data_IF_587659666148
#
_entry.id   IF_587659666148
#
_cell.length_a   1.000
_cell.length_b   1.000
_cell.length_c   1.000
_cell.angle_alpha   90.00
_cell.angle_beta   90.00
_cell.angle_gamma   90.00
#
_symmetry.space_group_name_H-M   'P 1'
#
loop_
_entity.id
_entity.type
_entity.pdbx_description
1 polymer ?
#
# COMPACT_ATOMS: atom_id res chain seq x y z
N UNK A 1 -57.87 17.41 -12.77
CA UNK A 1 -57.66 17.83 -11.81
C UNK A 1 -56.69 16.82 -10.85
N UNK A 2 -55.45 17.07 -10.60
CA UNK A 2 -54.96 16.44 -9.48
C UNK A 2 -54.36 14.76 -9.87
N UNK A 3 -52.80 14.28 -10.39
CA UNK A 3 -52.54 13.59 -10.65
C UNK A 3 -51.77 13.01 -9.00
N UNK A 4 -52.12 11.91 -8.55
CA UNK A 4 -51.13 11.80 -6.54
C UNK A 4 -49.78 11.56 -7.39
N UNK A 5 -48.87 12.13 -6.69
CA UNK A 5 -47.31 11.62 -7.02
C UNK A 5 -47.27 10.69 -6.09
N UNK A 6 -46.81 9.24 -6.15
CA UNK A 6 -46.27 8.14 -5.01
C UNK A 6 -44.95 8.36 -5.25
N UNK A 7 -44.40 8.60 -3.99
CA UNK A 7 -42.96 8.73 -3.57
C UNK A 7 -42.83 7.64 -3.67
N UNK A 8 -41.98 6.52 -4.41
CA UNK A 8 -41.80 5.45 -4.19
C UNK A 8 -39.76 5.69 -3.65
N UNK A 9 -40.06 5.43 -2.18
CA UNK A 9 -39.00 4.97 -1.19
C UNK A 9 -38.15 4.14 -1.32
N UNK A 10 -37.12 3.92 -2.09
CA UNK A 10 -36.79 3.07 -1.87
C UNK A 10 -35.41 2.99 -0.69
N UNK A 11 -36.41 1.77 -0.04
CA UNK A 11 -35.33 1.05 1.02
C UNK A 11 -34.66 -0.11 0.36
N UNK A 12 -33.23 0.44 0.71
CA UNK A 12 -32.31 -0.96 0.28
C UNK A 12 -31.45 -1.74 1.39
N UNK A 13 -32.87 -2.13 2.37
CA UNK A 13 -32.28 -3.63 3.24
C UNK A 13 -32.36 -4.89 2.59
N UNK A 14 -31.32 -5.57 2.24
CA UNK A 14 -30.56 -6.49 2.48
C UNK A 14 -29.49 -6.61 1.68
N UNK A 15 -28.22 -6.68 2.16
CA UNK A 15 -27.55 -8.06 1.16
C UNK A 15 -26.24 -7.92 2.57
N UNK A 16 -26.43 -8.56 3.66
CA UNK A 16 -25.36 -8.76 4.80
C UNK A 16 -25.12 -10.34 4.56
N UNK A 17 -24.06 -10.29 3.98
CA UNK A 17 -23.18 -11.61 3.98
C UNK A 17 -22.24 -11.52 5.35
N UNK A 18 -22.86 -11.92 6.20
CA UNK A 18 -21.47 -11.96 7.83
C UNK A 18 -20.29 -12.59 7.03
N UNK A 19 -19.12 -12.22 7.38
CA UNK A 19 -17.73 -12.84 7.42
C UNK A 19 -17.77 -12.74 9.42
N UNK A 20 -17.35 -13.60 9.68
CA UNK A 20 -17.17 -13.62 11.05
C UNK A 20 -15.62 -13.10 11.31
N UNK A 21 -15.59 -11.95 11.91
CA UNK A 21 -14.63 -11.87 12.28
C UNK A 21 -14.30 -9.73 12.77
N UNK A 22 -15.05 -8.99 11.72
CA UNK A 22 -14.79 -7.71 11.83
C UNK A 22 -16.42 -6.94 12.40
N UNK A 23 -16.37 -6.52 13.51
CA UNK A 23 -17.49 -5.67 14.40
C UNK A 23 -17.58 -4.28 13.81
N UNK A 24 -17.52 -4.48 12.17
CA UNK A 24 -17.76 -2.85 11.39
C UNK A 24 -19.15 -2.92 10.75
N UNK A 25 -20.15 -2.23 10.83
CA UNK A 25 -21.22 -2.54 9.63
C UNK A 25 -20.49 -2.25 8.72
N UNK A 26 -21.03 -3.00 7.66
CA UNK A 26 -20.32 -2.80 6.01
C UNK A 26 -21.43 -1.64 5.46
N UNK A 27 -20.94 -0.41 5.64
CA UNK A 27 -21.30 0.74 5.36
C UNK A 27 -20.46 0.74 3.90
N UNK A 28 -21.72 1.95 2.90
CA UNK A 28 -20.64 2.81 2.34
C UNK A 28 -18.84 3.16 2.53
N UNK A 29 -18.20 3.34 3.40
CA UNK A 29 -17.50 3.87 4.16
C UNK A 29 -16.38 2.79 4.44
N UNK A 30 -16.82 1.33 3.99
CA UNK A 30 -15.91 0.35 4.09
C UNK A 30 -14.57 0.31 2.95
N UNK A 31 -13.26 0.50 3.64
CA UNK A 31 -12.46 1.10 2.63
C UNK A 31 -12.66 -0.18 1.13
N UNK A 32 -12.65 -1.27 1.91
CA UNK A 32 -12.64 -2.65 0.57
C UNK A 32 -13.48 -2.61 -0.24
N UNK A 33 -14.95 -2.28 -0.28
CA UNK A 33 -15.74 -1.62 -0.50
C UNK A 33 -15.53 -0.59 -1.79
N UNK A 34 -15.23 0.60 -1.42
CA UNK A 34 -14.60 1.92 -2.29
C UNK A 34 -13.66 1.71 -2.68
N UNK A 35 -12.55 0.59 -2.45
CA UNK A 35 -11.24 -0.12 -3.44
C UNK A 35 -11.44 -0.66 -4.44
N UNK A 36 -12.85 -1.24 -4.36
CA UNK A 36 -13.76 -2.14 -5.67
C UNK A 36 -14.66 -1.33 -6.04
N UNK A 37 -15.53 -0.34 -5.83
CA UNK A 37 -16.45 0.49 -6.88
C UNK A 37 -15.47 1.44 -7.63
N UNK A 38 -14.62 2.49 -6.66
CA UNK A 38 -13.25 3.30 -7.73
C UNK A 38 -12.77 2.37 -8.67
N UNK A 39 -12.03 1.43 -8.53
CA UNK A 39 -10.96 0.33 -9.36
C UNK A 39 -12.20 -0.18 -10.71
N UNK A 40 -13.36 -0.55 -10.34
CA UNK A 40 -14.16 -0.86 -10.96
C UNK A 40 -14.66 0.13 -12.33
N UNK A 41 -14.65 1.44 -11.55
CA UNK A 41 -15.27 2.85 -12.37
C UNK A 41 -14.07 2.96 -13.46
N UNK A 42 -13.04 2.99 -12.84
CA UNK A 42 -11.48 3.06 -13.37
C UNK A 42 -11.29 2.17 -14.88
N UNK A 43 -11.46 0.57 -14.24
CA UNK A 43 -11.25 -0.38 -15.58
C UNK A 43 -12.30 0.08 -16.93
N UNK A 44 -13.45 0.59 -16.09
CA UNK A 44 -14.75 0.58 -17.24
C UNK A 44 -14.25 2.16 -18.02
N UNK A 45 -13.38 2.94 -17.81
CA UNK A 45 -12.95 4.23 -18.44
C UNK A 45 -12.07 3.39 -18.93
N UNK A 46 -10.91 3.18 -18.80
CA UNK A 46 -9.58 2.95 -19.26
C UNK A 46 -9.91 1.69 -20.49
N UNK A 47 -11.05 0.86 -20.34
CA UNK A 47 -11.55 -0.24 -20.97
C UNK A 47 -12.03 0.79 -22.31
N UNK A 48 -12.58 1.62 -22.56
CA UNK A 48 -13.19 2.65 -23.36
C UNK A 48 -12.09 3.26 -24.44
N UNK A 49 -12.56 2.67 -25.54
CA UNK A 49 -11.31 3.12 -26.59
C UNK A 49 -11.56 4.86 -26.62
N UNK A 50 -10.67 5.61 -26.90
CA UNK A 50 -10.03 6.67 -26.94
C UNK A 50 -10.58 7.84 -25.83
N UNK A 51 -10.85 7.02 -24.52
CA UNK A 51 -11.16 8.16 -23.39
C UNK A 51 -10.56 8.30 -22.47
N UNK A 52 -9.06 7.70 -22.61
CA UNK A 52 -7.97 7.49 -21.65
C UNK A 52 -6.56 8.14 -23.22
N UNK A 53 -5.54 9.17 -22.97
CA UNK A 53 -4.67 8.79 -23.64
C UNK A 53 -3.90 7.66 -23.85
N UNK A 54 -3.13 6.96 -24.50
CA UNK A 54 -2.61 5.69 -24.51
C UNK A 54 -1.53 6.33 -23.66
N UNK A 55 -0.62 7.18 -23.57
CA UNK A 55 0.41 7.53 -22.53
C UNK A 55 0.45 7.73 -21.38
N UNK A 56 -0.98 7.96 -21.09
CA UNK A 56 -1.37 8.43 -19.79
C UNK A 56 -0.94 7.44 -18.66
N UNK A 57 -0.93 7.49 -17.23
CA UNK A 57 -0.65 6.18 -16.24
C UNK A 57 -1.65 6.88 -15.12
N UNK A 58 -2.39 6.15 -15.67
CA UNK A 58 -3.48 5.75 -14.18
C UNK A 58 -2.79 4.76 -13.17
N UNK A 59 -3.00 5.28 -12.01
CA UNK A 59 -2.89 4.55 -11.09
C UNK A 59 -3.42 4.73 -9.98
N UNK A 60 -3.60 3.47 -9.27
CA UNK A 60 -4.62 3.46 -7.66
C UNK A 60 -3.78 3.04 -6.95
N UNK A 61 -3.92 3.40 -5.43
CA UNK A 61 -3.04 3.10 -4.12
C UNK A 61 -4.04 2.75 -3.22
N UNK A 62 -4.04 1.84 -2.17
CA UNK A 62 -4.98 1.24 -1.41
C UNK A 62 -3.98 0.43 -0.23
N UNK A 63 -4.56 0.41 1.03
CA UNK A 63 -3.36 -0.01 1.89
C UNK A 63 -3.95 -1.04 2.38
N UNK A 64 -4.02 -2.05 3.14
CA UNK A 64 -4.28 -3.54 3.33
C UNK A 64 -4.41 -3.26 4.75
N UNK A 65 -5.56 -3.77 5.32
CA UNK A 65 -5.75 -3.79 6.01
C UNK A 65 -5.09 -5.13 7.34
N UNK A 66 -4.89 -4.38 8.70
CA UNK A 66 -3.87 -5.02 9.98
C UNK A 66 -4.80 -5.87 10.78
N UNK A 67 -6.18 -6.69 10.48
CA UNK A 67 -6.85 -7.55 10.89
C UNK A 67 -6.91 -8.83 11.66
N UNK A 68 -5.60 -9.12 11.28
CA UNK A 68 -5.10 -10.75 12.02
C UNK A 68 -3.82 -10.64 12.87
N UNK A 69 -3.87 -11.48 13.36
CA UNK A 69 -3.17 -12.43 15.00
C UNK A 69 -1.98 -12.86 13.95
N UNK A 70 -1.87 -13.69 12.91
CA UNK A 70 -1.04 -14.13 12.29
C UNK A 70 0.40 -13.32 11.97
N UNK A 71 1.27 -13.48 12.79
CA UNK A 71 2.66 -13.02 12.66
C UNK A 71 3.29 -13.00 11.58
N UNK A 72 2.84 -13.71 10.67
CA UNK A 72 3.40 -13.90 9.54
C UNK A 72 2.71 -13.13 8.46
N UNK A 73 1.59 -12.10 8.52
CA UNK A 73 1.01 -11.64 7.40
C UNK A 73 1.10 -9.88 8.04
N UNK A 74 1.74 -9.18 6.34
CA UNK A 74 2.74 -8.41 6.51
C UNK A 74 0.85 -7.63 5.96
N UNK A 75 0.85 -6.14 6.31
CA UNK A 75 -0.12 -5.20 5.78
C UNK A 75 0.70 -5.27 4.43
N UNK A 76 0.08 -4.32 3.14
CA UNK A 76 0.42 -3.93 1.82
C UNK A 76 0.32 -2.90 1.41
N UNK A 77 0.68 -1.97 0.58
CA UNK A 77 0.48 -0.83 0.03
C UNK A 77 -0.04 -1.32 -0.86
N UNK A 78 -0.61 -1.44 -2.16
CA UNK A 78 -1.53 -1.69 -3.05
C UNK A 78 -0.83 -0.86 -4.55
N UNK A 79 0.04 -0.88 -5.02
CA UNK A 79 -0.14 0.27 -6.51
C UNK A 79 -0.25 -0.57 -7.36
N UNK A 80 -1.26 -0.06 -7.94
CA UNK A 80 -1.67 -0.15 -8.91
C UNK A 80 -1.98 0.20 -10.46
N UNK A 81 -0.95 -0.49 -11.52
CA UNK A 81 -1.42 0.45 -12.94
C UNK A 81 -2.40 -0.25 -13.90
N UNK A 82 -4.41 0.84 -13.35
CA UNK A 82 -5.06 0.31 -14.46
C UNK A 82 -5.18 0.05 -15.90
N UNK A 83 -3.84 0.70 -16.33
CA UNK A 83 -4.07 0.54 -17.77
C UNK A 83 -2.80 -0.69 -17.96
N UNK A 84 -2.35 -1.21 -17.37
CA UNK A 84 -1.19 -3.06 -18.09
C UNK A 84 -1.90 -3.39 -17.09
N UNK A 85 -3.22 -3.56 -15.96
CA UNK A 85 -3.63 -4.60 -15.16
C UNK A 85 -2.81 -5.33 -14.37
N UNK A 86 -1.12 -4.40 -13.68
CA UNK A 86 -0.22 -4.94 -13.31
C UNK A 86 -0.53 -4.16 -11.71
N UNK A 87 0.09 -4.85 -10.35
CA UNK A 87 0.36 -3.94 -9.40
C UNK A 87 1.54 -4.50 -8.36
N UNK A 88 2.16 -3.21 -7.97
CA UNK A 88 3.11 -4.25 -6.95
C UNK A 88 2.19 -3.76 -5.47
N UNK A 89 2.22 -4.80 -4.98
CA UNK A 89 1.83 -4.75 -3.30
C UNK A 89 3.47 -4.87 -2.73
N UNK A 90 3.50 -4.07 -1.99
CA UNK A 90 4.72 -3.28 -1.44
C UNK A 90 4.13 -3.96 0.55
N UNK A 91 4.86 -4.39 0.99
CA UNK A 91 4.94 -5.11 2.04
C UNK A 91 5.10 -4.10 3.35
N UNK A 92 4.74 -3.36 4.38
CA UNK A 92 5.02 -2.59 5.75
C UNK A 92 4.85 -3.17 6.86
N UNK A 93 5.82 -2.96 7.63
CA UNK A 93 4.83 -3.18 9.14
C UNK A 93 5.60 -2.27 10.24
N UNK A 94 5.30 -2.41 11.51
CA UNK A 94 5.96 -1.59 12.31
C UNK A 94 6.77 -2.34 13.14
N UNK A 95 8.23 -2.16 13.12
CA UNK A 95 9.24 -2.59 13.69
C UNK A 95 9.80 -2.53 14.84
N UNK A 96 8.89 -1.21 15.50
CA UNK A 96 9.08 -0.70 16.90
C UNK A 96 7.74 0.24 17.00
N UNK A 97 7.40 0.48 18.18
CA UNK A 97 6.37 1.43 18.56
C UNK A 97 6.43 2.79 18.35
N UNK A 98 5.84 3.34 17.23
CA UNK A 98 6.11 4.42 17.07
C UNK A 98 5.85 5.74 17.47
N UNK A 99 5.44 5.57 18.53
CA UNK A 99 5.19 6.77 19.68
C UNK A 99 6.81 6.95 20.52
N UNK A 100 7.08 5.77 20.92
CA UNK A 100 8.35 5.82 21.45
C UNK A 100 9.45 6.17 20.61
N UNK A 101 9.91 5.78 19.23
CA UNK A 101 10.90 5.76 18.29
C UNK A 101 9.89 6.23 16.74
N UNK A 102 10.33 7.17 16.38
CA UNK A 102 9.59 8.06 15.46
C UNK A 102 10.52 7.18 14.27
N UNK A 103 9.68 6.99 13.31
CA UNK A 103 10.33 6.54 11.92
C UNK A 103 10.07 4.54 12.33
N UNK A 104 9.41 4.43 12.42
CA UNK A 104 9.52 2.59 13.24
C UNK A 104 8.79 1.44 12.51
N UNK A 105 8.46 2.35 11.00
CA UNK A 105 8.11 1.19 10.30
C UNK A 105 8.47 0.87 9.09
N UNK A 106 8.87 -0.49 8.97
CA UNK A 106 9.61 -0.78 7.44
C UNK A 106 8.76 -0.70 6.60
N UNK A 107 8.93 -0.65 4.97
CA UNK A 107 8.57 -0.85 3.67
C UNK A 107 9.73 -1.64 2.77
N UNK A 108 9.42 -2.53 2.24
CA UNK A 108 9.88 -3.31 1.24
C UNK A 108 9.75 -2.79 0.16
N UNK A 109 10.87 -2.68 -0.74
CA UNK A 109 10.80 -1.86 -2.60
C UNK A 109 10.60 -3.59 -3.51
N UNK A 110 10.44 -2.97 -4.77
CA UNK A 110 10.49 -3.76 -5.56
C UNK A 110 12.16 -4.56 -6.13
N UNK A 111 12.26 -3.61 -5.56
CA UNK A 111 14.07 -3.94 -5.59
C UNK A 111 14.79 -4.49 -4.47
N UNK A 112 14.11 -5.20 -3.95
CA UNK A 112 14.35 -5.58 -2.33
C UNK A 112 15.07 -4.53 -1.13
N UNK A 113 15.06 -3.86 -1.74
CA UNK A 113 15.23 -2.58 -1.00
C UNK A 113 14.53 -2.32 0.43
N UNK A 114 15.38 -2.21 1.59
CA UNK A 114 14.54 -1.82 2.37
C UNK A 114 14.51 -0.05 3.46
N UNK A 115 13.23 0.62 3.45
CA UNK A 115 13.29 1.64 4.11
C UNK A 115 12.10 1.66 5.22
N UNK A 116 12.87 2.45 6.62
CA UNK A 116 11.73 2.79 7.56
C UNK A 116 11.51 4.24 7.54
N UNK A 117 10.99 4.69 7.92
CA UNK A 117 10.16 5.63 7.61
C UNK A 117 9.10 5.76 8.94
N UNK A 118 8.67 7.03 8.95
CA UNK A 118 7.51 7.49 9.49
C UNK A 118 5.83 6.80 8.97
N UNK A 119 5.00 6.64 9.78
CA UNK A 119 3.63 6.10 8.36
C UNK A 119 3.35 7.08 7.64
N UNK A 120 3.75 8.59 8.26
CA UNK A 120 3.10 9.75 6.97
C UNK A 120 3.67 9.64 5.95
N UNK A 121 5.54 8.61 5.89
CA UNK A 121 6.08 8.95 4.29
C UNK A 121 6.07 7.64 3.82
N UNK A 122 5.06 6.06 4.37
CA UNK A 122 5.17 5.24 3.93
C UNK A 122 4.65 5.05 2.32
N UNK A 123 3.15 6.00 2.45
CA UNK A 123 2.60 6.26 1.18
C UNK A 123 3.21 6.85 0.32
N UNK A 124 3.99 8.04 0.81
CA UNK A 124 4.54 8.32 -0.26
C UNK A 124 5.73 7.58 -1.13
N UNK A 125 6.29 6.67 0.04
CA UNK A 125 7.47 5.90 -0.83
C UNK A 125 6.57 4.68 -1.63
N UNK A 126 5.35 4.29 -0.93
CA UNK A 126 4.95 3.53 -2.10
C UNK A 126 3.98 3.55 -3.00
N UNK A 127 3.35 4.77 -3.08
CA UNK A 127 3.55 5.71 -4.49
C UNK A 127 4.89 5.52 -5.80
N UNK A 128 5.71 5.52 -4.93
CA UNK A 128 7.00 5.22 -5.65
C UNK A 128 7.45 6.83 -6.19
N UNK A 129 7.02 7.49 -5.58
CA UNK A 129 7.67 8.88 -6.24
C UNK A 129 6.89 9.48 -7.61
N UNK A 130 5.65 9.25 -7.63
CA UNK A 130 4.62 9.31 -8.63
C UNK A 130 4.64 10.89 -8.63
N UNK A 131 4.30 11.45 -7.49
CA UNK A 131 3.80 12.55 -7.05
C UNK A 131 5.09 13.17 -6.15
N UNK A 132 5.25 14.23 -5.62
CA UNK A 132 6.26 14.98 -4.75
C UNK A 132 5.40 16.15 -4.09
N UNK A 133 5.38 16.48 -2.47
CA UNK A 133 5.08 17.09 -2.16
C UNK A 133 6.22 18.53 -1.95
N UNK A 134 5.26 20.04 -2.19
CA UNK A 134 6.33 21.00 -2.24
C UNK A 134 6.66 21.21 -0.65
N UNK A 135 7.52 22.28 -0.38
CA UNK A 135 7.55 22.76 0.76
C UNK A 135 6.29 23.48 1.40
N UNK A 136 5.55 24.08 0.57
CA UNK A 136 4.10 24.65 0.56
C UNK A 136 2.95 23.56 0.80
N UNK A 137 3.25 22.32 0.67
CA UNK A 137 2.26 21.55 1.05
C UNK A 137 1.43 20.89 -0.51
N UNK A 138 2.03 21.62 -1.45
CA UNK A 138 1.70 21.57 -3.02
C UNK A 138 2.06 19.98 -3.25
N UNK A 139 1.31 19.27 -3.86
CA UNK A 139 1.62 17.84 -4.47
C UNK A 139 1.71 18.09 -6.02
N UNK A 140 3.24 17.82 -6.22
CA UNK A 140 2.90 17.72 -8.25
C UNK A 140 3.23 16.61 -8.76
N UNK A 141 2.96 16.83 -10.22
CA UNK A 141 3.52 14.77 -10.63
C UNK A 141 4.89 15.04 -11.00
N UNK A 142 6.04 13.72 -10.64
CA UNK A 142 7.48 13.87 -10.86
C UNK A 142 7.44 14.23 -12.67
N UNK A 143 6.91 14.02 -13.32
CA UNK A 143 6.56 14.15 -14.95
C UNK A 143 7.42 15.82 -14.93
N UNK A 144 5.91 16.30 -14.37
CA UNK A 144 6.37 17.98 -14.26
C UNK A 144 7.39 19.27 -13.71
N UNK A 145 8.04 18.59 -12.71
CA UNK A 145 9.20 18.41 -12.05
C UNK A 145 10.20 18.11 -13.06
N UNK A 146 10.31 16.90 -13.58
CA UNK A 146 11.33 16.41 -14.50
C UNK A 146 11.86 17.51 -15.99
N UNK A 147 10.00 18.13 -16.02
CA UNK A 147 10.07 18.83 -17.24
C UNK A 147 11.27 19.99 -17.14
N UNK A 148 10.50 21.04 -15.60
CA UNK A 148 11.23 22.23 -15.43
C UNK A 148 12.67 21.60 -15.09
N UNK A 149 13.28 20.83 -14.48
CA UNK A 149 14.70 20.30 -14.23
C UNK A 149 15.13 20.37 -15.51
N UNK A 150 14.68 19.87 -16.42
CA UNK A 150 15.16 19.97 -18.10
C UNK A 150 15.32 21.14 -19.21
N UNK A 151 14.23 22.21 -18.14
CA UNK A 151 14.43 23.73 -18.72
C UNK A 151 13.30 23.94 -19.60
N UNK A 152 12.36 22.93 -19.35
CA UNK A 152 11.04 22.98 -20.77
C UNK A 152 9.85 23.49 -19.52
N UNK A 153 9.15 24.10 -20.57
CA UNK A 153 8.08 25.26 -20.39
C UNK A 153 7.32 24.40 -19.09
N UNK A 154 7.37 25.19 -17.89
CA UNK A 154 6.41 24.28 -16.68
C UNK A 154 5.98 25.07 -15.72
N UNK A 155 5.01 25.06 -14.95
CA UNK A 155 4.18 25.50 -14.43
C UNK A 155 4.97 25.65 -12.35
N UNK A 156 5.98 24.77 -12.42
CA UNK A 156 6.67 23.89 -11.36
C UNK A 156 8.05 25.09 -10.93
N UNK A 157 8.09 26.14 -11.42
CA UNK A 157 9.15 27.47 -11.60
C UNK A 157 8.94 27.60 -9.59
N UNK A 158 10.39 27.59 -9.54
CA UNK A 158 10.63 27.92 -7.95
C UNK A 158 10.23 26.70 -6.76
N UNK A 159 9.77 25.44 -7.44
CA UNK A 159 9.20 24.56 -6.87
C UNK A 159 10.47 24.28 -5.88
N UNK A 160 10.12 23.60 -4.39
CA UNK A 160 11.30 23.06 -3.81
C UNK A 160 10.45 21.74 -2.91
N UNK A 161 11.48 20.69 -3.11
CA UNK A 161 10.93 19.13 -2.70
C UNK A 161 10.75 19.69 -1.05
N UNK A 162 9.89 18.87 -0.67
CA UNK A 162 9.62 18.99 1.16
C UNK A 162 10.31 17.24 0.86
N UNK A 163 11.32 17.18 1.76
CA UNK A 163 12.18 15.81 1.84
C UNK A 163 11.54 14.95 2.78
N UNK A 164 11.28 13.95 2.51
CA UNK A 164 10.77 12.59 3.19
C UNK A 164 11.82 12.73 4.57
N UNK A 165 11.30 13.21 5.72
CA UNK A 165 11.49 13.28 7.38
C UNK A 165 11.95 11.90 7.40
N UNK A 166 13.14 11.64 8.46
CA UNK A 166 13.52 10.31 9.32
C UNK A 166 13.43 9.35 8.18
N UNK A 167 13.64 9.19 6.98
CA UNK A 167 13.54 8.33 5.99
C UNK A 167 15.26 7.66 5.94
N UNK A 168 15.56 5.96 6.70
CA UNK A 168 16.26 5.82 7.02
C UNK A 168 16.54 4.79 6.05
N UNK A 169 17.44 3.24 5.60
CA UNK A 169 17.84 2.50 5.45
C UNK A 169 17.72 1.21 6.37
N UNK A 170 16.97 0.00 6.44
CA UNK A 170 16.95 -0.82 7.54
C UNK A 170 17.84 -0.98 8.16
N UNK A 171 19.37 -1.01 7.34
CA UNK A 171 20.15 -0.99 8.09
C UNK A 171 21.18 0.13 9.00
N UNK A 172 21.17 1.51 8.73
CA UNK A 172 21.29 3.01 9.10
C UNK A 172 20.24 2.80 10.73
N UNK A 173 19.04 2.39 10.86
CA UNK A 173 17.67 2.15 11.26
C UNK A 173 18.45 1.48 12.48
N UNK A 174 18.70 0.49 12.25
CA UNK A 174 18.77 -0.95 13.66
C UNK A 174 20.57 -0.71 14.44
N UNK A 175 21.45 0.86 13.27
CA UNK A 175 22.64 0.98 14.19
C UNK A 175 22.16 1.84 14.69
N UNK A 176 21.28 2.55 14.66
CA UNK A 176 20.66 3.67 15.60
C UNK A 176 20.16 3.11 16.75
N UNK A 177 19.79 1.94 16.58
CA UNK A 177 18.75 1.60 17.37
C UNK A 177 19.08 -0.08 18.20
N UNK A 178 20.35 -0.04 18.60
CA UNK A 178 20.94 -1.64 19.41
C UNK A 178 19.95 -2.09 20.11
N UNK A 179 19.25 -3.16 20.01
CA UNK A 179 18.80 -4.04 20.84
C UNK A 179 17.29 -3.84 20.31
N UNK A 180 16.83 -3.26 19.56
CA UNK A 180 15.35 -3.28 18.67
C UNK A 180 15.59 -3.94 17.87
N UNK A 181 14.26 -4.88 17.68
CA UNK A 181 14.13 -5.95 15.89
C UNK A 181 12.82 -6.14 16.43
N UNK A 182 12.39 -7.08 15.22
CA UNK A 182 11.30 -7.44 15.31
C UNK A 182 11.67 -9.15 15.12
N UNK A 183 10.10 -9.88 15.29
CA UNK A 183 10.18 -11.43 14.65
C UNK A 183 10.35 -11.55 13.50
N UNK A 184 10.44 -10.69 12.97
CA UNK A 184 10.71 -11.00 11.09
C UNK A 184 11.90 -11.23 10.95
N UNK A 185 12.77 -9.86 11.07
CA UNK A 185 14.50 -9.57 11.23
C UNK A 185 15.14 -10.49 11.91
N UNK A 186 14.46 -11.35 13.11
CA UNK A 186 14.92 -12.15 13.94
C UNK A 186 14.77 -13.66 12.96
N UNK A 187 13.83 -14.01 12.16
CA UNK A 187 13.42 -14.82 11.52
C UNK A 187 14.72 -15.04 10.34
N UNK A 188 14.64 -13.80 9.79
CA UNK A 188 15.79 -13.68 8.40
C UNK A 188 17.11 -13.91 8.50
N UNK A 189 17.65 -13.43 10.25
CA UNK A 189 18.71 -13.78 10.50
C UNK A 189 18.92 -15.12 10.31
N UNK A 190 17.96 -15.72 11.20
CA UNK A 190 18.18 -17.11 11.93
C UNK A 190 18.11 -18.15 10.98
N UNK A 191 17.62 -17.56 9.69
CA UNK A 191 17.40 -18.40 8.23
C UNK A 191 18.64 -17.80 7.43
N UNK A 192 18.92 -17.13 7.47
CA UNK A 192 20.09 -16.32 7.14
C UNK A 192 19.41 -15.46 5.36
N UNK A 193 18.09 -15.62 5.33
CA UNK A 193 17.82 -15.08 3.83
C UNK A 193 16.34 -14.22 4.37
N UNK A 194 15.98 -13.44 3.05
CA UNK A 194 14.68 -12.33 3.44
C UNK A 194 13.32 -13.77 2.86
N UNK A 195 12.63 -13.79 4.36
CA UNK A 195 10.97 -13.96 3.87
C UNK A 195 10.19 -13.15 3.60
N UNK A 196 10.45 -12.67 3.06
CA UNK A 196 9.23 -11.97 2.38
C UNK A 196 10.20 -10.71 1.13
N UNK A 197 9.11 -10.31 0.07
CA UNK A 197 9.76 -8.97 -0.26
C UNK A 197 8.10 -8.48 -1.47
N UNK A 198 8.11 -7.60 -2.00
CA UNK A 198 7.42 -7.05 -2.99
C UNK A 198 6.61 -7.76 -3.56
N UNK A 199 5.40 -8.08 -3.73
CA UNK A 199 5.31 -8.96 -4.49
C UNK A 199 4.63 -8.41 -6.08
N UNK A 200 4.46 -8.82 -7.19
CA UNK A 200 3.81 -7.76 -8.44
C UNK A 200 2.86 -8.65 -8.71
N UNK A 201 1.58 -8.60 -8.95
CA UNK A 201 0.35 -9.19 -9.38
C UNK A 201 -0.25 -9.09 -10.53
N UNK A 202 -0.46 -9.58 -11.31
CA UNK A 202 -0.82 -9.72 -13.02
C UNK A 202 -2.23 -10.44 -13.22
N UNK A 203 -2.78 -9.92 -14.05
CA UNK A 203 -4.05 -10.37 -14.70
C UNK A 203 -5.45 -9.88 -13.95
N UNK A 204 -6.83 -10.05 -14.62
CA UNK A 204 -7.91 -9.53 -13.79
C UNK A 204 -8.35 -10.05 -12.66
N UNK A 205 -8.10 -10.71 -11.54
CA UNK A 205 -8.18 -11.43 -10.66
C UNK A 205 -7.14 -11.46 -9.28
N UNK A 206 -5.84 -10.62 -9.55
CA UNK A 206 -4.87 -10.25 -8.48
C UNK A 206 -4.20 -9.12 -8.64
N UNK A 207 -4.81 -8.15 -10.18
CA UNK A 207 -3.49 -7.07 -9.98
C UNK A 207 -4.54 -5.64 -8.99
N UNK A 208 -5.90 -6.46 -8.54
CA UNK A 208 -6.51 -5.50 -7.65
C UNK A 208 -6.66 -6.44 -6.12
N UNK A 209 -6.01 -7.30 -5.69
CA UNK A 209 -6.56 -8.12 -4.74
C UNK A 209 -5.38 -7.03 -3.90
N UNK A 210 -6.58 -7.35 -2.33
CA UNK A 210 -6.14 -6.87 -1.52
C UNK A 210 -5.77 -8.07 -0.10
N UNK A 211 -5.11 -9.31 -0.83
CA UNK A 211 -4.81 -10.27 0.29
C UNK A 211 -3.63 -9.48 1.01
N UNK A 212 -3.32 -9.86 2.09
CA UNK A 212 -2.13 -9.71 3.11
C UNK A 212 -1.06 -10.23 2.37
N UNK A 213 0.47 -10.15 2.24
CA UNK A 213 1.45 -10.56 1.66
C UNK A 213 1.87 -11.64 2.90
N UNK A 214 2.31 -12.75 2.67
CA UNK A 214 2.83 -13.93 3.57
C UNK A 214 4.53 -14.21 3.63
N UNK A 215 4.87 -14.39 4.82
CA UNK A 215 6.31 -14.42 4.64
C UNK A 215 6.64 -16.30 4.19
N UNK A 216 7.81 -16.12 3.23
CA UNK A 216 7.78 -17.85 2.81
C UNK A 216 8.37 -18.49 4.59
N UNK A 217 7.59 -19.52 4.29
CA UNK A 217 8.28 -20.59 5.38
C UNK A 217 9.18 -21.54 4.88
N UNK A 218 10.44 -21.50 5.12
CA UNK A 218 11.46 -22.44 4.33
C UNK A 218 11.45 -23.84 4.13
N UNK A 219 11.97 -24.70 3.00
CA UNK A 219 11.95 -26.13 3.50
C UNK A 219 12.60 -26.45 4.72
N UNK A 220 12.06 -27.51 5.62
CA UNK A 220 13.01 -27.89 6.97
C UNK A 220 12.55 -26.78 8.13
N UNK A 221 11.99 -25.99 8.31
CA UNK A 221 11.74 -25.03 8.90
C UNK A 221 9.86 -25.22 9.43
N UNK A 222 9.53 -24.70 10.48
CA UNK A 222 8.35 -24.76 10.63
C UNK A 222 7.51 -23.22 11.62
N UNK A 223 6.78 -22.91 11.60
CA UNK A 223 6.38 -21.62 12.38
C UNK A 223 5.75 -22.22 13.14
N UNK A 224 5.81 -21.82 14.37
CA UNK A 224 5.40 -21.96 15.82
C UNK A 224 4.73 -20.41 17.03
N UNK A 225 3.85 -20.82 17.80
CA UNK A 225 3.28 -19.45 17.94
C UNK A 225 2.54 -18.79 17.46
N UNK A 226 2.20 -17.66 17.49
CA UNK A 226 1.62 -17.32 16.82
C UNK A 226 1.55 -17.29 15.08
N UNK A 227 2.70 -18.12 14.56
CA UNK A 227 3.40 -17.72 13.28
C UNK A 227 4.26 -16.78 13.18
N UNK A 228 4.67 -16.40 14.36
CA UNK A 228 5.73 -15.25 14.40
C UNK A 228 7.04 -16.07 14.76
N UNK A 229 7.33 -16.73 14.94
CA UNK A 229 8.46 -17.54 15.01
C UNK A 229 9.01 -19.04 14.25
N UNK A 230 10.14 -19.07 14.11
CA UNK A 230 10.65 -19.92 13.22
C UNK A 230 11.36 -20.95 13.66
N UNK A 231 11.20 -22.17 14.31
CA UNK A 231 11.68 -23.45 14.35
C UNK A 231 12.63 -23.83 13.19
N UNK A 232 13.62 -24.98 13.55
CA UNK A 232 13.75 -25.97 12.26
C UNK A 232 13.32 -27.63 12.65
N UNK A 233 13.10 -28.27 12.00
CA UNK A 233 12.82 -29.55 12.06
C UNK A 233 13.61 -30.70 11.90
#
# INVERSE_FOLDING_TARGET
>A
MYAKKESKRISATRFARYFPGCKIPITYLHPVLLWHTVTTSIEKLVSKPDAVPRDAKIYTLMTTDHGNTDGSLWQAHIRADMQSQCSHALPHCSVWMEAMIRGSWVIRLPDDSELVAPPVNIEAIAEGKLWYEAVGGARLPAAMLANERAGKSSFAVGWREKELALLKTSQQWRQDNPGKSTSHWYNEKLVGAKLLSAEERRGKHEYLSLRPIREITPHGWQRVGMNDVLEKI
#
